data_IF_410496049267
#
_entry.id   IF_410496049267
#
_cell.length_a   1.000
_cell.length_b   1.000
_cell.length_c   1.000
_cell.angle_alpha   90.00
_cell.angle_beta   90.00
_cell.angle_gamma   90.00
#
_symmetry.space_group_name_H-M   'P 1'
#
loop_
_entity.id
_entity.type
_entity.pdbx_description
1 polymer ?
#
# COMPACT_ATOMS: atom_id res chain seq x y z
N UNK A 1 -31.69 17.11 7.12
CA UNK A 1 -30.85 17.36 6.09
C UNK A 1 -31.06 15.99 5.05
N UNK A 2 -32.14 16.44 4.07
CA UNK A 2 -32.46 15.13 3.20
C UNK A 2 -31.24 14.40 2.44
N UNK A 3 -30.77 13.41 2.61
CA UNK A 3 -29.80 12.74 2.07
C UNK A 3 -30.41 12.49 0.56
N UNK A 4 -30.33 13.18 -0.62
CA UNK A 4 -30.93 13.13 -2.16
C UNK A 4 -30.15 11.62 -2.35
N UNK A 5 -30.70 10.62 -3.21
CA UNK A 5 -30.21 9.49 -3.35
C UNK A 5 -29.59 10.17 -5.21
N UNK A 6 -28.28 9.31 -5.35
CA UNK A 6 -27.71 9.20 -6.13
C UNK A 6 -28.78 8.48 -7.65
N UNK A 7 -28.52 9.66 -8.70
CA UNK A 7 -29.32 8.74 -9.67
C UNK A 7 -28.64 7.49 -9.92
N UNK A 8 -30.08 6.67 -10.40
CA UNK A 8 -29.93 5.46 -11.23
C UNK A 8 -29.12 5.41 -12.64
N UNK A 9 -28.28 4.70 -12.94
CA UNK A 9 -27.55 4.71 -13.94
C UNK A 9 -28.12 4.90 -15.12
N UNK A 10 -27.80 5.38 -16.32
CA UNK A 10 -28.79 5.41 -17.54
C UNK A 10 -29.26 3.74 -17.80
N UNK A 11 -30.37 3.05 -18.79
CA UNK A 11 -30.42 2.22 -18.79
C UNK A 11 -29.07 1.44 -20.18
N UNK A 12 -28.99 2.61 -20.95
CA UNK A 12 -27.58 2.28 -22.06
C UNK A 12 -26.50 2.65 -21.58
N UNK A 13 -26.29 3.36 -20.42
CA UNK A 13 -24.67 2.62 -19.57
C UNK A 13 -24.78 1.18 -19.66
N UNK A 14 -25.78 1.53 -18.48
CA UNK A 14 -25.90 -0.31 -18.10
C UNK A 14 -25.48 -1.80 -19.25
N UNK A 15 -26.31 -1.29 -20.07
CA UNK A 15 -26.34 -2.00 -21.42
C UNK A 15 -25.09 -2.59 -21.84
N UNK A 16 -23.94 -1.26 -22.59
CA UNK A 16 -22.96 -1.00 -22.39
C UNK A 16 -21.84 -1.83 -21.58
N UNK A 17 -22.17 -1.72 -20.16
CA UNK A 17 -21.00 -2.15 -19.31
C UNK A 17 -21.41 -3.71 -19.67
N UNK A 18 -22.46 -3.88 -19.36
CA UNK A 18 -22.49 -5.73 -19.89
C UNK A 18 -21.91 -6.46 -21.16
N UNK A 19 -21.90 -5.31 -22.36
CA UNK A 19 -21.74 -5.88 -23.12
C UNK A 19 -20.07 -6.08 -23.24
N UNK A 20 -19.34 -4.75 -22.86
CA UNK A 20 -17.78 -4.72 -22.31
C UNK A 20 -17.41 -6.53 -22.22
N UNK A 21 -18.14 -6.31 -21.04
CA UNK A 21 -18.08 -7.55 -19.87
C UNK A 21 -17.66 -8.81 -20.94
N UNK A 22 -18.97 -9.10 -21.79
CA UNK A 22 -18.71 -10.06 -22.71
C UNK A 22 -17.69 -10.05 -23.37
N UNK A 23 -17.48 -8.62 -24.23
CA UNK A 23 -16.10 -8.49 -25.59
C UNK A 23 -14.67 -8.73 -24.43
N UNK A 24 -14.65 -8.75 -22.94
CA UNK A 24 -13.35 -9.37 -22.33
C UNK A 24 -12.77 -10.40 -22.90
N UNK A 25 -14.02 -11.80 -23.13
CA UNK A 25 -13.90 -13.25 -23.21
C UNK A 25 -12.86 -13.32 -24.27
N UNK A 26 -13.49 -12.66 -25.54
CA UNK A 26 -13.28 -12.37 -26.97
C UNK A 26 -11.68 -11.47 -27.81
N UNK A 27 -10.82 -12.10 -27.65
CA UNK A 27 -9.34 -11.66 -27.60
C UNK A 27 -9.36 -10.25 -28.60
N UNK A 28 -10.26 -10.50 -29.75
CA UNK A 28 -10.43 -8.99 -30.91
C UNK A 28 -10.93 -7.73 -30.89
N UNK A 29 -11.79 -7.96 -29.43
CA UNK A 29 -12.96 -7.15 -28.49
C UNK A 29 -12.26 -6.48 -27.16
N UNK A 30 -11.51 -7.85 -26.61
CA UNK A 30 -10.95 -7.70 -25.34
C UNK A 30 -10.35 -5.98 -25.09
N UNK A 31 -9.09 -5.87 -25.65
CA UNK A 31 -8.60 -4.30 -25.69
C UNK A 31 -9.17 -3.23 -25.48
N UNK A 32 -10.08 -2.55 -26.35
CA UNK A 32 -11.02 -2.26 -26.54
C UNK A 32 -12.18 -2.18 -25.06
N UNK A 33 -12.82 -3.27 -24.58
CA UNK A 33 -13.56 -3.36 -23.25
C UNK A 33 -12.79 -3.18 -22.09
N UNK A 34 -11.38 -3.71 -22.05
CA UNK A 34 -10.41 -3.28 -20.99
C UNK A 34 -10.70 -1.63 -20.86
N UNK A 35 -10.36 -1.09 -21.85
CA UNK A 35 -9.91 0.09 -22.00
C UNK A 35 -11.17 1.03 -21.12
N UNK A 36 -12.55 0.55 -22.09
CA UNK A 36 -14.08 1.11 -21.62
C UNK A 36 -14.41 0.96 -19.57
N UNK A 37 -14.18 -0.15 -19.61
CA UNK A 37 -14.49 -0.78 -18.15
C UNK A 37 -13.76 0.15 -17.41
N UNK A 38 -12.15 -0.02 -17.43
CA UNK A 38 -11.17 0.86 -16.47
C UNK A 38 -11.63 2.67 -16.56
N UNK A 39 -12.32 2.99 -17.42
CA UNK A 39 -12.73 4.63 -17.78
C UNK A 39 -13.99 4.29 -16.39
N UNK A 40 -14.94 3.31 -16.08
CA UNK A 40 -16.19 2.73 -15.94
C UNK A 40 -16.07 2.78 -13.80
N UNK A 41 -14.66 2.44 -14.01
CA UNK A 41 -14.42 1.26 -12.25
C UNK A 41 -15.30 2.16 -10.96
N UNK A 42 -15.11 4.04 -10.97
CA UNK A 42 -15.53 4.76 -10.33
C UNK A 42 -17.14 5.41 -10.59
N UNK A 43 -17.81 4.92 -11.68
CA UNK A 43 -19.16 5.67 -12.07
C UNK A 43 -20.02 4.34 -11.64
N UNK A 44 -19.91 2.89 -11.34
CA UNK A 44 -20.54 2.06 -11.55
C UNK A 44 -19.81 1.01 -10.41
N UNK A 45 -21.13 1.10 -9.28
CA UNK A 45 -20.50 0.51 -7.82
C UNK A 45 -20.23 -0.95 -8.19
N UNK A 46 -21.10 -1.17 -8.70
CA UNK A 46 -21.21 -2.95 -8.78
C UNK A 46 -20.41 -3.40 -9.72
N UNK A 47 -19.50 -3.11 -10.62
CA UNK A 47 -18.41 -3.18 -11.44
C UNK A 47 -17.91 -4.26 -10.97
N UNK A 48 -17.60 -4.59 -9.53
CA UNK A 48 -16.68 -5.67 -9.32
C UNK A 48 -17.34 -7.07 -9.31
N UNK A 49 -18.33 -7.12 -8.68
CA UNK A 49 -19.50 -8.48 -8.88
C UNK A 49 -19.85 -9.08 -10.09
N UNK A 50 -19.99 -7.74 -10.68
CA UNK A 50 -20.26 -8.48 -11.96
C UNK A 50 -18.84 -9.01 -13.11
N UNK A 51 -17.92 -8.00 -12.66
CA UNK A 51 -16.36 -8.82 -13.48
C UNK A 51 -16.12 -9.77 -12.74
N UNK A 52 -16.72 -10.64 -11.24
CA UNK A 52 -16.19 -11.82 -10.34
C UNK A 52 -17.00 -13.10 -11.04
N UNK A 53 -18.17 -11.95 -11.25
CA UNK A 53 -19.47 -13.63 -11.63
C UNK A 53 -19.70 -13.57 -12.88
N UNK A 54 -19.33 -13.25 -13.92
CA UNK A 54 -19.05 -13.25 -14.94
C UNK A 54 -18.04 -14.48 -15.42
N UNK A 55 -19.13 -15.33 -16.30
CA UNK A 55 -17.57 -16.23 -16.86
C UNK A 55 -16.78 -15.64 -17.65
N UNK A 56 -15.42 -16.34 -17.46
CA UNK A 56 -14.16 -16.18 -18.27
C UNK A 56 -13.49 -14.50 -17.72
N UNK A 57 -14.11 -13.69 -17.47
CA UNK A 57 -13.55 -12.53 -17.19
C UNK A 57 -12.04 -12.44 -16.19
N UNK A 58 -12.27 -13.17 -15.13
CA UNK A 58 -11.19 -13.25 -14.08
C UNK A 58 -9.82 -13.90 -15.20
N UNK A 59 -10.52 -15.19 -15.59
CA UNK A 59 -9.68 -15.97 -16.71
C UNK A 59 -8.71 -15.33 -17.61
N UNK A 60 -9.93 -14.28 -18.70
CA UNK A 60 -9.41 -13.11 -19.35
C UNK A 60 -8.57 -12.01 -18.64
N UNK A 61 -8.75 -11.72 -17.39
CA UNK A 61 -7.97 -10.59 -16.90
C UNK A 61 -6.25 -11.43 -16.66
N UNK A 62 -6.15 -12.19 -16.00
CA UNK A 62 -4.86 -13.10 -16.00
C UNK A 62 -4.29 -13.41 -16.80
N UNK A 63 -5.07 -13.64 -18.00
CA UNK A 63 -4.28 -13.77 -19.19
C UNK A 63 -3.68 -12.68 -19.63
N UNK A 64 -4.10 -11.44 -19.60
CA UNK A 64 -3.27 -10.11 -20.41
C UNK A 64 -2.45 -10.47 -19.12
N UNK A 65 -2.25 -10.50 -17.76
CA UNK A 65 -1.09 -10.33 -17.29
C UNK A 65 0.10 -11.15 -16.90
N UNK A 66 -0.78 -12.59 -17.62
CA UNK A 66 0.84 -13.55 -17.91
C UNK A 66 1.09 -13.45 -19.47
N UNK A 67 0.54 -12.49 -20.10
CA UNK A 67 1.21 -12.65 -21.96
C UNK A 67 2.24 -10.89 -21.70
N UNK A 68 2.41 -10.14 -20.38
CA UNK A 68 3.31 -9.82 -20.24
C UNK A 68 4.56 -10.32 -19.40
N UNK A 69 4.52 -11.22 -19.05
CA UNK A 69 5.74 -12.14 -17.94
C UNK A 69 7.01 -12.01 -19.15
N UNK A 70 6.73 -12.95 -20.33
CA UNK A 70 7.93 -12.65 -21.42
C UNK A 70 8.51 -11.19 -21.70
N UNK A 71 7.84 -10.29 -21.48
CA UNK A 71 8.67 -8.84 -22.00
C UNK A 71 9.38 -7.99 -20.68
N UNK A 72 9.08 -9.09 -19.52
CA UNK A 72 9.72 -8.74 -18.22
C UNK A 72 11.03 -8.61 -18.47
N UNK A 73 11.38 -10.17 -18.78
CA UNK A 73 13.19 -10.51 -19.32
C UNK A 73 13.18 -11.38 -20.50
N UNK A 74 14.32 -10.65 -21.40
CA UNK A 74 14.39 -9.32 -21.19
C UNK A 74 13.49 -8.08 -21.24
N UNK A 75 14.08 -7.11 -20.58
CA UNK A 75 13.07 -5.69 -20.21
C UNK A 75 12.55 -4.95 -21.36
N UNK A 76 11.52 -5.90 -22.34
CA UNK A 76 11.01 -5.10 -23.63
C UNK A 76 9.97 -4.78 -23.91
N UNK A 77 9.24 -4.78 -22.47
CA UNK A 77 7.75 -3.75 -22.51
C UNK A 77 7.51 -2.53 -23.14
N UNK A 78 6.59 -2.81 -23.85
CA UNK A 78 6.30 -1.40 -24.71
C UNK A 78 5.03 -0.46 -23.60
N UNK A 79 5.18 0.43 -24.23
CA UNK A 79 3.89 1.72 -23.71
C UNK A 79 2.81 0.95 -24.24
N UNK A 80 2.48 0.68 -25.20
CA UNK A 80 0.76 -0.36 -25.89
C UNK A 80 0.58 -1.01 -24.59
N UNK A 81 1.71 -2.10 -24.51
CA UNK A 81 1.59 -3.27 -23.79
C UNK A 81 1.47 -3.00 -21.99
N UNK A 82 2.31 -1.98 -21.88
CA UNK A 82 1.65 -1.65 -20.15
C UNK A 82 0.64 -0.58 -19.91
N UNK A 83 -0.08 -0.04 -21.12
CA UNK A 83 -1.19 0.67 -21.07
C UNK A 83 -2.30 -0.69 -20.79
N UNK A 84 -2.33 -1.87 -22.10
CA UNK A 84 -2.98 -2.67 -22.19
C UNK A 84 -3.19 -3.78 -20.63
N UNK A 85 -1.77 -3.94 -20.07
CA UNK A 85 -2.10 -4.46 -18.76
C UNK A 85 -2.68 -3.84 -17.63
N UNK A 86 -2.04 -2.28 -17.81
CA UNK A 86 -2.52 -1.56 -16.43
C UNK A 86 -4.25 -1.68 -16.76
N UNK A 87 -4.57 -1.42 -17.36
CA UNK A 87 -6.25 -1.25 -17.78
C UNK A 87 -6.64 -2.51 -17.05
N UNK A 88 -6.08 -3.89 -17.37
CA UNK A 88 -6.46 -4.69 -16.26
C UNK A 88 -6.53 -4.80 -15.28
N UNK A 89 -4.87 -4.33 -14.64
CA UNK A 89 -4.87 -4.14 -13.44
C UNK A 89 -5.64 -2.75 -12.49
N UNK A 90 -6.33 -2.16 -13.65
CA UNK A 90 -7.94 -1.49 -12.61
C UNK A 90 -9.04 -1.70 -12.77
N UNK A 91 -9.17 -3.04 -13.48
CA UNK A 91 -10.37 -3.67 -13.22
C UNK A 91 -10.26 -4.78 -11.63
N UNK A 92 -8.59 -5.74 -11.75
CA UNK A 92 -8.24 -6.19 -10.50
C UNK A 92 -8.67 -5.23 -9.68
N UNK A 93 -8.14 -4.26 -9.21
CA UNK A 93 -7.81 -3.02 -8.37
C UNK A 93 -9.73 -2.71 -7.73
N UNK A 94 -10.31 -2.43 -8.66
CA UNK A 94 -12.07 -2.85 -8.38
C UNK A 94 -12.44 -3.92 -7.67
N UNK A 95 -11.77 -4.70 -8.15
CA UNK A 95 -12.15 -6.56 -7.77
C UNK A 95 -11.89 -6.23 -6.17
N UNK A 96 -10.34 -6.33 -5.92
CA UNK A 96 -9.89 -6.51 -4.86
C UNK A 96 -10.42 -5.07 -3.62
N UNK A 97 -10.94 -4.02 -4.22
CA UNK A 97 -11.82 -2.66 -3.29
C UNK A 97 -12.70 -3.45 -2.68
N UNK A 98 -13.71 -4.19 -3.38
CA UNK A 98 -15.35 -4.17 -3.18
C UNK A 98 -15.56 -5.64 -2.09
N UNK A 99 -15.90 -4.91 -1.08
CA UNK A 99 -16.19 -5.94 -0.06
C UNK A 99 -16.93 -7.34 -0.27
N UNK A 100 -17.34 -7.72 -1.29
CA UNK A 100 -18.41 -8.55 -1.73
C UNK A 100 -17.28 -9.61 -2.43
N UNK A 101 -16.09 -8.94 -2.99
CA UNK A 101 -15.18 -9.91 -4.21
C UNK A 101 -14.03 -9.92 -3.40
N UNK A 102 -13.77 -9.13 -2.39
CA UNK A 102 -12.28 -9.35 -1.82
C UNK A 102 -11.60 -10.27 -1.43
N UNK A 103 -12.55 -10.66 -0.63
CA UNK A 103 -11.97 -12.09 -0.08
C UNK A 103 -12.01 -13.67 -0.90
N UNK A 104 -12.70 -13.85 -1.45
CA UNK A 104 -12.24 -14.70 -2.74
C UNK A 104 -11.16 -14.10 -3.66
N UNK A 105 -11.02 -12.94 -4.11
CA UNK A 105 -9.92 -12.60 -4.72
C UNK A 105 -8.47 -13.20 -3.95
N UNK A 106 -8.35 -13.12 -2.87
CA UNK A 106 -7.33 -13.33 -2.19
C UNK A 106 -7.71 -14.86 -1.56
N UNK A 107 -8.17 -15.37 -1.60
CA UNK A 107 -8.32 -17.32 -1.93
C UNK A 107 -7.89 -17.27 -2.92
N UNK A 108 -8.54 -16.59 -3.94
CA UNK A 108 -7.98 -17.10 -5.45
C UNK A 108 -6.09 -16.79 -5.84
N UNK A 109 -5.30 -16.05 -4.56
CA UNK A 109 -4.37 -16.14 -4.72
C UNK A 109 -3.90 -15.24 -5.53
N UNK A 110 -4.73 -14.46 -6.65
CA UNK A 110 -4.59 -13.37 -7.26
C UNK A 110 -3.50 -12.31 -7.00
N UNK A 111 -3.15 -11.83 -5.99
CA UNK A 111 -2.52 -10.51 -5.74
C UNK A 111 -0.83 -11.27 -6.10
N UNK A 112 -0.70 -12.73 -6.23
CA UNK A 112 1.07 -13.35 -6.47
C UNK A 112 1.13 -13.21 -7.83
N UNK A 113 0.45 -13.05 -8.67
CA UNK A 113 0.60 -12.82 -10.24
C UNK A 113 1.52 -11.34 -10.23
N UNK A 114 0.87 -10.50 -9.53
CA UNK A 114 1.30 -9.09 -9.55
C UNK A 114 3.25 -9.26 -9.32
N UNK A 115 3.58 -10.41 -8.14
CA UNK A 115 5.04 -10.00 -7.55
C UNK A 115 5.58 -10.26 -9.05
N UNK A 116 6.06 -10.43 -10.01
CA UNK A 116 6.87 -10.38 -10.74
C UNK A 116 7.17 -8.86 -11.24
N UNK A 117 5.85 -8.43 -11.74
CA UNK A 117 5.97 -6.84 -11.91
C UNK A 117 6.75 -6.22 -10.84
N UNK A 118 6.26 -6.36 -9.63
CA UNK A 118 7.20 -5.87 -8.29
C UNK A 118 8.30 -5.97 -8.12
N UNK A 119 8.66 -7.03 -8.98
CA UNK A 119 10.28 -7.51 -8.73
C UNK A 119 11.41 -6.81 -10.04
N UNK A 120 10.01 -6.35 -10.80
CA UNK A 120 11.21 -5.18 -11.96
C UNK A 120 11.83 -4.34 -11.24
N UNK A 121 12.95 -3.79 -12.21
CA UNK A 121 14.05 -2.94 -12.10
C UNK A 121 14.16 -1.47 -12.71
N UNK A 122 13.75 -1.98 -14.00
CA UNK A 122 13.58 -1.19 -15.22
C UNK A 122 13.07 0.64 -15.01
N UNK A 123 13.51 1.32 -15.35
CA UNK A 123 13.48 2.74 -14.67
C UNK A 123 12.69 3.43 -16.21
N UNK A 124 11.99 2.74 -17.25
CA UNK A 124 11.68 3.01 -18.20
C UNK A 124 10.04 3.66 -17.68
N UNK A 125 9.41 4.65 -18.53
CA UNK A 125 8.31 4.76 -18.25
C UNK A 125 6.86 3.47 -18.52
N UNK A 126 7.01 2.79 -19.30
CA UNK A 126 6.18 1.54 -19.68
C UNK A 126 6.31 0.70 -17.59
N UNK A 127 7.63 0.53 -17.47
CA UNK A 127 7.76 -0.49 -16.41
C UNK A 127 7.55 0.61 -14.85
N UNK A 128 7.67 1.77 -14.69
CA UNK A 128 6.99 2.17 -13.94
C UNK A 128 5.48 2.62 -13.62
N UNK A 129 5.13 2.82 -14.74
CA UNK A 129 3.52 2.59 -14.60
C UNK A 129 2.73 1.03 -14.67
N UNK A 130 3.91 0.47 -14.78
CA UNK A 130 3.36 -1.30 -14.32
C UNK A 130 3.40 -1.45 -12.56
N UNK A 131 4.82 -1.33 -12.15
CA UNK A 131 4.83 -1.35 -11.07
C UNK A 131 3.93 -0.46 -10.43
N UNK A 132 3.36 0.89 -10.16
CA UNK A 132 2.77 2.05 -9.98
C UNK A 132 1.54 0.63 -9.82
N UNK A 133 1.05 0.60 -10.72
CA UNK A 133 -0.71 0.33 -11.02
C UNK A 133 -0.47 -1.05 -9.97
N UNK A 134 0.43 -1.41 -10.30
CA UNK A 134 0.74 -3.29 -9.66
C UNK A 134 0.40 -2.70 -7.48
N UNK A 135 1.42 -2.16 -7.56
CA UNK A 135 0.93 -1.17 -6.03
C UNK A 135 -0.42 -0.86 -5.95
N UNK A 136 -1.05 -0.20 -6.83
CA UNK A 136 -2.52 -0.03 -6.64
C UNK A 136 -3.38 -1.16 -5.93
N UNK A 137 -3.64 -2.02 -6.62
CA UNK A 137 -4.11 -3.04 -6.70
C UNK A 137 -3.73 -3.52 -5.04
N UNK A 138 -2.72 -3.90 -4.52
CA UNK A 138 -2.13 -4.31 -3.21
C UNK A 138 -2.77 -3.26 -2.24
N UNK A 139 -2.12 -1.86 -2.77
CA UNK A 139 -2.85 -0.89 -1.82
C UNK A 139 -4.19 -0.66 -1.87
N UNK A 140 -5.04 -1.05 -2.67
CA UNK A 140 -6.33 -1.19 -2.98
C UNK A 140 -7.13 -2.05 -1.45
N UNK A 141 -6.22 -3.36 -1.57
CA UNK A 141 -6.38 -4.34 -0.24
C UNK A 141 -6.04 -4.12 1.09
N UNK A 142 -4.81 -3.51 1.38
CA UNK A 142 -4.58 -3.06 2.61
C UNK A 142 -5.08 -1.76 3.42
N UNK A 143 -5.80 -1.10 2.47
CA UNK A 143 -6.96 -0.09 2.63
C UNK A 143 -8.25 -0.33 3.40
N UNK A 144 -8.88 -1.66 3.08
CA UNK A 144 -9.96 -1.81 4.01
C UNK A 144 -9.49 -2.50 5.45
N UNK A 145 -8.46 -2.17 5.59
CA UNK A 145 -7.68 -3.07 7.07
C UNK A 145 -8.64 -3.95 7.97
N UNK A 146 -8.67 -5.46 6.75
CA UNK A 146 -9.15 -6.38 6.91
C UNK A 146 -8.06 -6.90 7.43
N UNK A 147 -8.38 -8.10 8.76
CA UNK A 147 -7.16 -8.86 9.14
C UNK A 147 -6.77 -10.29 8.22
N UNK A 148 -7.96 -10.95 7.67
CA UNK A 148 -7.75 -11.72 6.72
C UNK A 148 -6.31 -11.34 5.03
N UNK A 149 -6.56 -9.70 4.53
CA UNK A 149 -5.53 -9.33 3.88
C UNK A 149 -3.89 -9.11 4.70
N UNK A 150 -3.74 -8.79 5.67
CA UNK A 150 -2.55 -8.28 6.36
C UNK A 150 -1.86 -9.96 6.67
N UNK A 151 -2.82 -10.94 7.14
CA UNK A 151 -2.18 -12.49 7.20
C UNK A 151 -1.89 -12.89 5.93
N UNK A 152 -2.66 -12.30 4.90
CA UNK A 152 -2.05 -13.22 3.60
C UNK A 152 -1.06 -12.43 2.98
N UNK A 153 -0.76 -11.58 3.13
CA UNK A 153 0.28 -10.40 2.71
C UNK A 153 1.78 -10.83 3.35
N UNK A 154 1.48 -11.01 5.07
CA UNK A 154 2.82 -11.66 5.69
C UNK A 154 3.39 -13.05 4.80
N UNK A 155 2.13 -13.95 4.80
CA UNK A 155 2.72 -15.06 4.09
C UNK A 155 3.39 -15.28 2.99
N UNK A 156 3.99 -14.16 2.14
CA UNK A 156 4.36 -13.68 1.05
C UNK A 156 5.20 -12.96 0.88
N UNK A 157 5.90 -12.30 -0.44
CA UNK A 157 7.14 -11.21 -0.51
C UNK A 157 6.65 -10.72 -0.33
N UNK A 158 5.58 -9.64 -0.07
CA UNK A 158 5.35 -7.99 0.06
C UNK A 158 6.33 -7.48 0.33
N UNK A 159 6.74 -7.31 1.76
CA UNK A 159 7.68 -6.72 2.72
C UNK A 159 9.06 -6.29 1.41
N UNK A 160 9.63 -7.22 1.40
CA UNK A 160 10.68 -6.95 0.71
C UNK A 160 10.30 -5.97 -0.54
N UNK A 161 9.45 -6.90 -1.21
CA UNK A 161 9.53 -6.13 -2.41
C UNK A 161 9.23 -4.71 -2.32
N UNK A 162 8.10 -4.22 -1.53
CA UNK A 162 8.26 -2.68 -0.77
C UNK A 162 9.08 -1.70 -0.40
N UNK A 163 9.94 -2.68 0.43
CA UNK A 163 11.37 -2.10 0.60
C UNK A 163 12.37 -1.49 -0.76
N UNK A 164 12.45 -2.72 -1.23
CA UNK A 164 13.23 -1.89 -2.55
C UNK A 164 13.17 -0.99 -3.59
N UNK A 165 10.84 -0.99 -3.63
CA UNK A 165 10.44 -0.07 -4.23
C UNK A 165 10.44 1.55 -3.43
N UNK A 166 10.84 1.70 -2.19
CA UNK A 166 10.79 2.68 -1.52
C UNK A 166 12.01 2.89 -1.58
N UNK A 167 13.37 2.39 -1.97
CA UNK A 167 14.64 2.81 -2.18
C UNK A 167 14.61 3.27 -3.72
N UNK A 168 13.92 2.67 -4.48
CA UNK A 168 14.38 2.92 -5.65
C UNK A 168 13.35 2.99 -6.94
N UNK A 169 12.16 3.07 -6.53
CA UNK A 169 10.97 3.70 -7.08
C UNK A 169 10.73 5.29 -7.33
N UNK A 170 10.34 5.39 -8.53
CA UNK A 170 9.39 7.02 -8.39
C UNK A 170 9.07 7.40 -7.07
N UNK A 171 8.39 8.42 -6.90
CA UNK A 171 7.81 8.95 -5.92
C UNK A 171 6.70 8.81 -5.76
N UNK A 172 5.68 8.28 -6.67
CA UNK A 172 4.48 8.02 -6.63
C UNK A 172 4.48 6.25 -5.85
N UNK A 173 5.53 5.40 -6.83
CA UNK A 173 5.50 4.06 -6.26
C UNK A 173 5.93 3.98 -5.04
N UNK A 174 7.01 4.97 -4.15
CA UNK A 174 7.70 5.22 -3.24
C UNK A 174 6.61 5.50 -2.12
N UNK A 175 5.69 6.03 -2.28
CA UNK A 175 4.20 6.79 -1.71
C UNK A 175 3.58 5.73 -1.36
N UNK A 176 3.41 4.70 -2.11
CA UNK A 176 2.12 3.81 -2.59
C UNK A 176 2.93 2.85 -1.56
N UNK A 177 4.19 2.25 -2.13
CA UNK A 177 5.06 1.14 -1.41
C UNK A 177 5.01 1.71 0.30
N UNK A 178 5.39 2.84 0.81
CA UNK A 178 5.53 3.16 2.17
C UNK A 178 4.00 3.12 2.55
N UNK A 179 2.51 3.45 1.85
CA UNK A 179 1.77 2.96 2.63
C UNK A 179 0.99 1.90 2.67
N UNK A 180 1.63 1.12 2.15
CA UNK A 180 1.80 -0.64 1.93
C UNK A 180 1.94 -1.09 3.41
N UNK A 181 3.84 -0.78 3.40
CA UNK A 181 4.27 -0.91 4.85
C UNK A 181 3.26 -0.40 5.74
N UNK A 182 3.18 0.89 5.93
CA UNK A 182 2.41 1.43 7.15
C UNK A 182 1.28 0.90 7.38
N UNK A 183 0.23 0.42 6.68
CA UNK A 183 -0.71 -0.48 6.55
C UNK A 183 -0.40 -2.02 7.59
N UNK A 184 0.52 -2.70 6.84
CA UNK A 184 0.56 -3.82 7.42
C UNK A 184 1.42 -3.60 9.35
N UNK A 185 2.23 -2.28 8.97
CA UNK A 185 2.46 -2.05 10.58
C UNK A 185 1.53 -1.35 11.69
N UNK A 186 0.61 -0.91 11.08
CA UNK A 186 -0.54 -0.83 11.87
C UNK A 186 -1.31 -1.73 12.41
N UNK A 187 -1.00 -3.10 11.99
CA UNK A 187 -1.41 -4.08 12.63
C UNK A 187 -1.10 -4.65 13.61
N UNK A 188 -1.18 -5.27 14.44
CA UNK A 188 -0.34 -5.91 15.57
C UNK A 188 0.63 -7.24 14.94
N UNK A 189 -0.19 -8.19 14.26
CA UNK A 189 0.84 -9.52 13.75
C UNK A 189 1.52 -8.71 12.85
N UNK A 190 1.72 -7.96 11.78
CA UNK A 190 2.17 -6.95 11.15
C UNK A 190 3.87 -6.43 11.86
N UNK A 191 3.45 -5.91 12.61
CA UNK A 191 4.21 -5.52 13.89
C UNK A 191 4.93 -6.54 14.72
N UNK A 192 4.69 -7.42 14.83
CA UNK A 192 5.32 -8.83 15.83
C UNK A 192 6.20 -9.13 14.55
N UNK A 193 5.55 -9.10 13.65
CA UNK A 193 6.35 -9.88 12.58
C UNK A 193 7.49 -9.70 11.86
N UNK A 194 7.46 -7.89 12.14
CA UNK A 194 9.23 -7.34 11.52
C UNK A 194 9.73 -7.03 12.63
N UNK A 195 9.10 -6.92 13.77
CA UNK A 195 10.13 -6.60 15.18
C UNK A 195 10.28 -8.16 15.80
N UNK A 196 10.07 -9.48 14.94
CA UNK A 196 10.66 -10.92 15.29
C UNK A 196 11.72 -10.83 15.51
N UNK A 197 12.84 -10.62 14.52
CA UNK A 197 13.84 -10.60 14.19
C UNK A 197 14.60 -8.94 13.48
N UNK A 198 16.13 -9.19 14.43
CA UNK A 198 16.68 -8.12 14.02
C UNK A 198 17.24 -7.77 13.03
N UNK A 199 17.14 -8.78 12.05
CA UNK A 199 17.40 -8.25 10.79
C UNK A 199 16.28 -8.20 9.81
N UNK A 200 14.57 -8.21 9.89
CA UNK A 200 13.60 -7.46 9.29
C UNK A 200 13.67 -6.21 9.72
N UNK A 201 13.86 -6.06 11.29
CA UNK A 201 13.52 -4.61 11.98
C UNK A 201 14.18 -3.77 11.22
N UNK A 202 16.05 -4.50 10.81
CA UNK A 202 16.88 -3.38 10.61
C UNK A 202 17.15 -2.70 9.50
N UNK A 203 16.27 -3.99 8.38
CA UNK A 203 16.30 -3.47 7.10
C UNK A 203 15.16 -2.70 7.10
N UNK A 204 14.01 -2.58 7.57
CA UNK A 204 13.08 -1.31 7.50
C UNK A 204 13.05 -0.11 7.97
N UNK A 205 13.89 -0.01 9.29
CA UNK A 205 14.74 1.25 10.06
C UNK A 205 15.78 1.94 8.61
N UNK A 206 16.61 0.92 8.23
CA UNK A 206 17.69 1.65 6.80
C UNK A 206 16.89 2.18 5.69
N UNK A 207 16.21 1.26 5.44
CA UNK A 207 15.27 1.92 3.84
C UNK A 207 14.67 3.31 4.62
N UNK A 208 14.24 3.64 5.82
CA UNK A 208 12.96 4.45 6.12
C UNK A 208 14.16 5.64 6.67
N UNK A 209 15.15 5.40 6.99
CA UNK A 209 16.29 6.37 7.01
C UNK A 209 16.38 7.43 5.83
N UNK A 210 17.02 6.25 4.66
CA UNK A 210 17.67 6.40 3.79
C UNK A 210 16.27 7.56 2.95
N UNK A 211 14.85 7.10 3.35
CA UNK A 211 13.70 8.42 3.00
C UNK A 211 13.81 9.20 3.57
N UNK A 212 14.16 9.15 4.18
CA UNK A 212 14.08 10.77 5.42
C UNK A 212 15.73 11.57 4.90
N UNK A 213 16.62 11.17 4.23
CA UNK A 213 17.86 11.70 4.14
C UNK A 213 17.51 12.47 2.86
N UNK A 214 16.59 11.32 1.63
CA UNK A 214 16.22 12.30 0.59
C UNK A 214 15.05 12.97 0.14
N UNK A 215 13.97 12.95 1.35
CA UNK A 215 13.01 14.00 1.64
C UNK A 215 13.92 15.06 2.04
N UNK A 216 14.40 14.92 3.03
CA UNK A 216 15.35 16.45 3.49
C UNK A 216 15.94 17.50 2.48
N UNK A 217 16.02 16.73 0.81
CA UNK A 217 16.73 17.16 -0.11
C UNK A 217 15.41 17.92 -1.37
N UNK A 218 14.97 16.56 -1.19
CA UNK A 218 13.55 16.39 -2.25
C UNK A 218 12.50 16.39 -1.15
N UNK A 219 11.81 17.73 -0.98
CA UNK A 219 10.82 17.56 0.45
C UNK A 219 9.06 17.48 -0.58
N UNK A 220 8.78 16.09 0.11
CA UNK A 220 7.20 16.11 0.06
C UNK A 220 6.58 15.55 0.97
N UNK A 221 5.98 16.14 1.82
CA UNK A 221 4.33 16.03 2.59
C UNK A 221 3.51 14.90 2.70
N UNK A 222 3.44 14.21 1.58
CA UNK A 222 2.52 12.80 1.46
C UNK A 222 3.77 11.94 1.97
N UNK A 223 4.34 11.81 1.28
CA UNK A 223 5.80 10.61 1.55
C UNK A 223 6.01 10.96 2.95
N UNK A 224 6.33 11.88 3.39
CA UNK A 224 6.94 12.19 4.78
C UNK A 224 6.02 11.63 5.78
N UNK A 225 4.83 11.94 5.70
CA UNK A 225 3.31 11.38 6.28
C UNK A 225 3.34 9.90 6.56
N UNK A 226 3.75 8.78 5.58
CA UNK A 226 3.86 7.75 5.93
C UNK A 226 5.23 7.31 6.40
N UNK A 227 6.06 8.24 6.20
CA UNK A 227 7.53 7.38 6.92
C UNK A 227 7.63 7.79 8.27
N UNK A 228 6.87 8.78 8.96
CA UNK A 228 6.46 9.40 10.31
C UNK A 228 5.69 8.34 10.95
N UNK A 229 4.91 8.03 10.22
CA UNK A 229 3.95 6.48 11.06
C UNK A 229 4.39 5.30 10.71
N UNK A 230 5.17 5.34 9.97
CA UNK A 230 6.12 3.85 9.93
C UNK A 230 7.00 4.12 11.18
N UNK A 231 7.57 4.91 11.30
CA UNK A 231 8.59 5.12 12.82
C UNK A 231 7.83 5.35 14.02
N UNK A 232 6.23 6.01 14.36
CA UNK A 232 5.64 6.28 15.23
C UNK A 232 5.10 5.07 15.77
N UNK A 233 4.88 3.97 14.59
CA UNK A 233 4.23 2.86 15.03
C UNK A 233 4.94 1.56 15.24
N UNK A 234 6.48 1.73 15.01
CA UNK A 234 7.54 0.94 15.20
C UNK A 234 8.17 1.29 17.01
N UNK A 235 7.71 2.41 17.41
CA UNK A 235 8.04 2.64 18.70
C UNK A 235 7.00 2.25 19.70
N UNK A 236 6.33 1.77 19.21
CA UNK A 236 4.65 0.68 19.79
C UNK A 236 5.70 -1.09 20.89
N UNK A 237 6.67 -1.05 19.81
CA UNK A 237 7.36 -2.30 20.18
C UNK A 237 8.75 -1.50 20.96
N UNK A 238 9.04 -2.49 22.20
CA UNK A 238 9.97 -2.03 23.24
C UNK A 238 11.39 -1.74 22.71
N UNK A 239 11.95 -3.22 21.98
CA UNK A 239 13.30 -3.35 21.37
C UNK A 239 13.33 -2.38 20.07
N UNK A 240 12.51 -2.35 19.21
CA UNK A 240 12.33 -1.39 17.95
C UNK A 240 12.27 -0.25 18.95
N UNK A 241 11.91 0.48 19.73
CA UNK A 241 11.92 1.54 20.61
C UNK A 241 13.32 2.33 21.06
N UNK A 242 14.14 0.81 21.37
CA UNK A 242 15.34 1.40 22.36
C UNK A 242 16.57 1.07 20.72
N UNK A 243 16.07 0.93 19.78
CA UNK A 243 17.12 0.96 18.61
C UNK A 243 16.36 1.98 17.88
N UNK A 244 15.75 2.32 17.97
CA UNK A 244 15.27 4.01 16.92
C UNK A 244 15.96 4.94 18.21
N UNK A 245 16.06 4.96 19.45
CA UNK A 245 16.53 5.85 19.97
C UNK A 245 18.32 6.29 19.46
N UNK A 246 19.00 5.36 19.08
CA UNK A 246 20.33 5.26 18.26
C UNK A 246 20.23 5.69 17.14
N UNK A 247 18.79 5.01 15.99
CA UNK A 247 19.57 5.58 14.79
C UNK A 247 18.78 6.05 14.13
N UNK A 248 17.51 6.73 14.67
CA UNK A 248 16.35 7.62 13.82
C UNK A 248 17.45 9.07 13.80
N UNK A 249 16.85 9.11 12.09
CA UNK A 249 17.36 10.71 11.23
C UNK A 249 17.41 11.90 12.23
N UNK A 250 18.61 12.44 12.46
CA UNK A 250 18.34 13.76 13.04
C UNK A 250 17.16 15.00 12.31
N UNK A 251 17.26 14.43 10.96
CA UNK A 251 16.58 15.15 9.87
C UNK A 251 14.99 14.90 10.62
N UNK A 252 14.95 14.30 11.57
CA UNK A 252 13.48 14.06 12.22
C UNK A 252 13.56 15.11 13.59
N UNK A 253 14.12 14.83 13.83
CA UNK A 253 14.51 15.48 14.98
C UNK A 253 14.68 17.17 15.21
N UNK A 254 15.43 17.46 14.56
CA UNK A 254 15.55 19.26 14.28
C UNK A 254 14.49 20.09 13.04
N UNK A 255 14.94 21.35 12.84
CA UNK A 255 13.91 22.07 11.87
C UNK A 255 13.45 21.92 10.32
N UNK A 256 14.17 20.71 9.96
CA UNK A 256 14.27 20.57 8.43
C UNK A 256 13.14 20.15 7.88
N UNK A 257 12.40 19.47 8.41
CA UNK A 257 10.38 18.92 7.81
C UNK A 257 9.96 20.32 8.48
N UNK A 258 10.17 21.76 9.14
CA UNK A 258 8.83 22.77 9.48
C UNK A 258 8.40 22.74 8.78
N UNK A 259 8.69 23.27 7.06
CA UNK A 259 8.06 23.75 6.47
C UNK A 259 7.35 23.47 5.76
N UNK A 260 7.93 21.77 5.20
CA UNK A 260 6.80 20.99 4.85
C UNK A 260 5.39 20.00 5.52
N UNK A 261 6.21 20.49 7.23
CA UNK A 261 4.48 20.16 8.38
C UNK A 261 4.19 21.16 8.46
N UNK A 262 3.54 22.70 7.67
CA UNK A 262 3.53 23.96 8.70
C UNK A 262 1.95 23.68 8.17
N UNK A 263 1.46 23.00 7.23
CA UNK A 263 -0.01 22.61 6.93
C UNK A 263 -0.44 21.08 7.55
N UNK A 264 0.14 20.49 7.62
CA UNK A 264 -0.31 19.13 7.73
C UNK A 264 0.51 18.70 9.60
N UNK A 265 -1.24 19.51 10.15
CA UNK A 265 -0.74 19.25 11.86
C UNK A 265 -1.20 17.97 12.26
N UNK A 266 -1.45 16.80 11.60
CA UNK A 266 -1.68 15.79 11.87
C UNK A 266 -0.03 14.79 11.87
N UNK A 267 0.33 14.77 10.85
CA UNK A 267 2.36 14.97 10.99
C UNK A 267 2.81 15.61 11.54
N UNK A 268 2.95 16.58 11.69
CA UNK A 268 3.44 17.12 12.65
C UNK A 268 3.30 16.89 14.48
N UNK A 269 1.86 16.12 14.34
CA UNK A 269 1.42 15.94 15.55
C UNK A 269 1.97 14.33 15.73
N UNK A 270 1.96 13.60 15.01
CA UNK A 270 2.64 12.77 14.93
C UNK A 270 4.12 12.12 14.90
N UNK A 271 4.72 13.00 14.59
CA UNK A 271 5.96 13.49 14.76
C UNK A 271 6.92 13.64 15.90
N UNK A 272 5.77 14.71 16.60
CA UNK A 272 5.89 14.70 18.12
C UNK A 272 5.84 13.91 19.29
N UNK A 273 4.74 13.01 19.29
CA UNK A 273 4.42 11.52 19.73
C UNK A 273 5.56 10.36 19.64
N UNK A 274 6.01 10.47 18.39
CA UNK A 274 7.10 9.97 18.33
C UNK A 274 8.45 10.37 18.79
N UNK A 275 8.63 11.67 18.77
CA UNK A 275 10.64 11.90 19.57
C UNK A 275 10.10 11.71 20.94
N UNK A 276 8.87 12.32 21.71
CA UNK A 276 8.61 11.79 23.11
C UNK A 276 8.62 10.58 23.45
N UNK A 277 8.45 9.30 22.61
CA UNK A 277 8.13 7.94 22.79
C UNK A 277 9.72 7.69 23.03
N UNK A 278 10.54 8.41 22.12
CA UNK A 278 12.28 7.92 22.34
C UNK A 278 12.89 8.69 23.39
N UNK A 279 12.26 9.59 24.01
CA UNK A 279 12.89 10.17 25.20
C UNK A 279 13.11 9.05 26.57
N UNK A 280 14.22 9.16 27.03
CA UNK A 280 14.92 8.34 28.06
C UNK A 280 14.42 8.32 28.74
N UNK A 281 13.44 7.05 29.34
CA UNK A 281 12.64 7.02 30.31
C UNK A 281 10.69 7.04 30.46
N UNK A 282 10.58 7.17 28.39
CA UNK A 282 9.07 7.44 28.47
C UNK A 282 8.66 6.01 28.59
N UNK A 283 9.21 4.88 28.63
CA UNK A 283 8.78 3.80 28.25
C UNK A 283 8.63 2.93 30.05
N UNK A 284 9.45 3.44 30.68
CA UNK A 284 9.70 2.80 32.38
C UNK A 284 8.19 2.43 33.13
N UNK A 285 7.74 2.11 32.83
CA UNK A 285 6.32 1.62 34.41
C UNK A 285 6.84 2.56 35.55
N UNK A 286 5.26 3.59 35.78
CA UNK A 286 6.33 4.31 37.05
C UNK A 286 6.75 3.20 38.12
N UNK A 287 8.06 3.50 38.91
CA UNK A 287 8.42 2.67 39.86
C UNK A 287 7.62 2.91 41.14
N UNK A 288 7.18 1.35 41.03
CA UNK A 288 6.03 1.01 42.40
C UNK A 288 6.34 2.01 43.71
N UNK A 289 8.05 2.19 44.16
CA UNK A 289 8.20 2.71 45.18
C UNK A 289 8.42 4.43 44.97
N UNK A 290 7.44 4.84 43.94
CA UNK A 290 6.96 6.34 43.48
C UNK A 290 5.83 6.82 44.38
N UNK A 291 4.85 5.30 44.23
CA UNK A 291 3.53 5.49 45.23
C UNK A 291 3.68 5.33 46.10
N UNK A 292 4.04 6.71 47.20
CA UNK A 292 4.39 7.02 48.66
C UNK A 292 2.68 6.20 48.96
N UNK A 293 2.98 4.75 49.20
CA UNK A 293 2.47 4.52 50.67
C UNK A 293 3.03 4.38 51.84
N UNK A 294 2.65 5.82 52.21
CA UNK A 294 2.88 6.31 54.18
C UNK A 294 2.67 4.50 55.04
N UNK A 295 3.64 4.22 55.61
CA UNK A 295 3.05 3.41 56.49
C UNK A 295 2.54 4.12 58.11
N UNK A 296 0.90 3.38 57.94
CA UNK A 296 0.04 3.67 58.76
C UNK A 296 1.24 3.05 60.17
N UNK A 297 1.10 4.03 61.26
CA UNK A 297 1.66 3.68 62.56
C UNK A 297 0.70 3.17 63.15
N UNK A 298 1.32 2.08 64.02
CA UNK A 298 1.03 1.36 64.72
C UNK A 298 -0.16 1.96 66.04
#
# INVERSE_FOLDING_TARGET
>A
MSSQPSPAPNSAETENVFQWINDLSNPGTRETALLELSKKRESVPDLAPMLWHSFGTTAALLQEIINIYPSIHPATLTAHQSNRVCNALALLQCVASHPETRSVFLQANLPLFLYPFLHTTSKTRPFEYLRLTSLGVIGALVKTDEQEVITFLLTTEIIPLCLRIMESGSELSKTVATFILQKILLDDSGLSYICQTYERFSHVAIILGKMVISLAKEPSARLLKHVVRCYLRLTDNPRACEALRQCLPDQLRDATFADCLREDKSTKHWLSILLKNLEPGANNPPDPRQMGISPLGS
#
